data_IF_163945835417
#
_entry.id   IF_163945835417
#
_cell.length_a   1.000
_cell.length_b   1.000
_cell.length_c   1.000
_cell.angle_alpha   90.00
_cell.angle_beta   90.00
_cell.angle_gamma   90.00
#
_symmetry.space_group_name_H-M   'P 1'
#
loop_
_entity.id
_entity.type
_entity.pdbx_description
1 polymer ?
#
# COMPACT_ATOMS: atom_id res chain seq x y z
N UNK A 1 22.40 -0.07 -6.45
CA UNK A 1 20.77 0.56 -5.74
C UNK A 1 21.31 0.14 -4.25
N UNK A 2 20.83 0.92 -3.47
CA UNK A 2 20.82 1.48 -2.29
C UNK A 2 19.63 0.73 -1.61
N UNK A 3 19.78 -0.16 -0.32
CA UNK A 3 18.29 -0.76 0.20
C UNK A 3 17.02 0.96 -0.09
N UNK A 4 17.50 2.06 0.39
CA UNK A 4 16.23 2.94 0.10
C UNK A 4 15.64 2.85 -0.72
N UNK A 5 16.36 2.45 -2.65
CA UNK A 5 15.55 2.59 -3.81
C UNK A 5 15.07 1.71 -4.24
N UNK A 6 15.40 0.77 -3.47
CA UNK A 6 14.67 -1.05 -3.47
C UNK A 6 13.36 -0.98 -2.74
N UNK A 7 13.40 -0.55 -1.64
CA UNK A 7 12.16 -0.21 -0.71
C UNK A 7 11.33 0.76 -1.45
N UNK A 8 11.58 1.97 -1.91
CA UNK A 8 10.64 2.54 -2.50
C UNK A 8 10.09 2.19 -4.12
N UNK A 9 10.86 1.66 -4.91
CA UNK A 9 10.30 0.73 -5.92
C UNK A 9 9.26 -0.40 -5.26
N UNK A 10 9.43 -1.40 -4.39
CA UNK A 10 8.78 -1.78 -3.80
C UNK A 10 7.23 -1.52 -3.47
N UNK A 11 7.09 -0.67 -2.59
CA UNK A 11 6.01 0.06 -2.46
C UNK A 11 5.45 0.90 -3.82
N UNK A 12 5.98 1.68 -4.41
CA UNK A 12 5.68 1.82 -5.76
C UNK A 12 4.77 0.60 -6.60
N UNK A 13 5.72 -0.02 -6.54
CA UNK A 13 4.97 -1.62 -7.59
C UNK A 13 3.68 -1.94 -6.79
N UNK A 14 3.69 -2.43 -5.34
CA UNK A 14 2.22 -2.44 -4.31
C UNK A 14 1.04 -1.55 -4.86
N UNK A 15 1.66 -0.69 -4.40
CA UNK A 15 0.40 0.89 -4.57
C UNK A 15 -0.24 0.81 -6.27
N UNK A 16 0.75 0.38 -7.01
CA UNK A 16 0.19 0.49 -8.56
C UNK A 16 -0.86 -1.02 -8.60
N UNK A 17 -0.16 -2.20 -8.01
CA UNK A 17 -0.75 -3.33 -8.31
C UNK A 17 -2.20 -3.39 -7.41
N UNK A 18 -2.82 -2.38 -6.45
CA UNK A 18 -3.65 -1.83 -5.12
C UNK A 18 -4.80 -1.21 -6.86
N UNK A 19 -3.99 -0.28 -7.03
CA UNK A 19 -5.14 0.87 -8.07
C UNK A 19 -5.38 0.07 -9.61
N UNK A 20 -4.68 -0.80 -10.26
CA UNK A 20 -5.01 -1.03 -11.17
C UNK A 20 -6.07 -2.49 -10.68
N UNK A 21 -5.96 -3.04 -9.68
CA UNK A 21 -7.10 -4.24 -9.85
C UNK A 21 -8.11 -3.57 -8.89
N UNK A 22 -8.43 -1.97 -8.04
CA UNK A 22 -9.94 -1.37 -8.24
C UNK A 22 -10.14 -1.39 -9.45
N UNK A 23 -9.71 -0.09 -10.25
CA UNK A 23 -10.18 0.04 -11.39
C UNK A 23 -10.80 -1.01 -12.19
N UNK A 24 -9.93 -2.02 -12.64
CA UNK A 24 -10.28 -3.52 -12.82
C UNK A 24 -11.79 -3.87 -12.41
N UNK A 25 -12.03 -4.00 -11.11
CA UNK A 25 -13.07 -4.07 -10.65
C UNK A 25 -14.21 -3.08 -11.07
N UNK A 26 -14.13 -1.72 -10.98
CA UNK A 26 -14.44 -0.71 -11.54
C UNK A 26 -15.34 -0.98 -13.38
N UNK A 27 -13.77 -1.37 -14.16
CA UNK A 27 -14.34 -1.38 -15.40
C UNK A 27 -15.16 -2.68 -15.64
N UNK A 28 -14.51 -3.31 -14.94
CA UNK A 28 -16.16 -4.81 -15.15
C UNK A 28 -17.50 -4.81 -14.74
N UNK A 29 -17.51 -3.33 -14.07
CA UNK A 29 -19.48 -2.96 -13.61
C UNK A 29 -19.55 -4.44 -12.11
N UNK A 30 -18.61 -4.69 -11.15
CA UNK A 30 -18.77 -5.39 -10.22
C UNK A 30 -19.98 -4.88 -9.30
N UNK A 31 -20.67 -5.63 -8.77
CA UNK A 31 -21.99 -5.45 -8.31
C UNK A 31 -21.01 -4.62 -6.68
N UNK A 32 -21.74 -3.85 -6.38
CA UNK A 32 -21.19 -2.69 -5.10
C UNK A 32 -21.32 -3.37 -3.64
N UNK A 33 -21.97 -4.50 -3.84
CA UNK A 33 -21.97 -5.04 -2.68
C UNK A 33 -20.08 -6.33 -2.73
N UNK A 34 -20.28 -6.59 -4.14
CA UNK A 34 -18.69 -7.12 -3.92
C UNK A 34 -17.62 -6.62 -3.96
N UNK A 35 -17.64 -5.02 -4.85
CA UNK A 35 -16.85 -4.11 -4.58
C UNK A 35 -16.40 -3.97 -3.77
N UNK A 36 -17.10 -3.39 -3.14
CA UNK A 36 -17.31 -2.96 -1.35
C UNK A 36 -15.98 -4.14 -0.62
N UNK A 37 -16.79 -5.05 -0.32
CA UNK A 37 -15.93 -6.07 0.31
C UNK A 37 -14.45 -6.29 0.24
N UNK A 38 -14.37 -6.69 -1.80
CA UNK A 38 -13.40 -7.21 -2.16
C UNK A 38 -12.27 -5.52 -2.03
N UNK A 39 -12.17 -4.25 -2.70
CA UNK A 39 -11.80 -3.32 -2.22
C UNK A 39 -10.88 -3.31 -0.52
N UNK A 40 -11.96 -3.45 0.32
CA UNK A 40 -11.68 -3.93 2.37
C UNK A 40 -10.53 -4.46 2.36
N UNK A 41 -10.87 -5.81 1.95
CA UNK A 41 -9.64 -6.58 1.79
C UNK A 41 -8.21 -6.42 1.06
N UNK A 42 -8.49 -5.68 0.08
CA UNK A 42 -7.20 -5.25 -0.45
C UNK A 42 -6.71 -4.00 0.01
N UNK A 43 -7.42 -2.92 0.72
CA UNK A 43 -6.96 -2.00 1.30
C UNK A 43 -6.12 -2.79 2.55
N UNK A 44 -7.13 -3.78 3.48
CA UNK A 44 -6.39 -4.00 4.56
C UNK A 44 -4.68 -5.24 4.30
N UNK A 45 -4.98 -6.01 2.78
CA UNK A 45 -3.70 -6.59 2.55
C UNK A 45 -2.38 -5.43 2.24
N UNK A 46 -2.91 -4.65 1.66
CA UNK A 46 -1.73 -3.58 1.10
C UNK A 46 -1.35 -2.69 2.44
N UNK A 47 -1.89 -2.38 2.95
CA UNK A 47 -1.60 -1.91 4.78
C UNK A 47 -0.62 -2.65 5.42
N UNK A 48 -1.34 -3.93 5.54
CA UNK A 48 0.10 -4.80 5.81
C UNK A 48 0.94 -5.04 5.36
N UNK A 49 1.20 -4.99 3.93
CA UNK A 49 2.41 -4.59 3.57
C UNK A 49 3.52 -4.02 3.39
N UNK A 50 2.80 -2.23 3.18
CA UNK A 50 3.53 -1.43 3.81
C UNK A 50 3.78 -1.05 5.04
N UNK A 51 3.14 -1.75 5.77
CA UNK A 51 3.52 -2.03 7.21
C UNK A 51 5.06 -3.26 7.57
N UNK A 52 4.69 -3.69 6.65
CA UNK A 52 5.98 -4.85 6.35
C UNK A 52 7.20 -4.27 6.08
N UNK A 53 7.05 -3.59 5.23
CA UNK A 53 7.74 -2.54 4.27
C UNK A 53 8.26 -1.54 5.82
N UNK A 54 7.83 -0.98 6.21
CA UNK A 54 8.39 -0.17 7.70
C UNK A 54 9.42 -1.04 8.39
N UNK A 55 8.72 -2.36 9.11
CA UNK A 55 9.85 -2.63 9.60
C UNK A 55 11.34 -2.91 8.97
N UNK A 56 10.98 -3.47 7.65
CA UNK A 56 12.08 -3.82 7.05
C UNK A 56 13.41 -2.60 6.44
N UNK A 57 12.65 -1.17 6.57
CA UNK A 57 13.72 -0.15 6.50
C UNK A 57 14.00 0.27 8.20
N UNK A 58 13.38 -0.19 8.85
CA UNK A 58 14.05 0.07 10.20
C UNK A 58 15.36 -0.82 10.20
N UNK A 59 14.67 -2.24 9.93
CA UNK A 59 15.74 -3.00 10.41
C UNK A 59 17.26 -2.80 9.67
N UNK A 60 16.99 -2.38 8.37
CA UNK A 60 18.16 -1.69 7.63
C UNK A 60 18.72 -0.24 7.87
N UNK A 61 17.95 -0.16 8.83
CA UNK A 61 18.85 1.41 9.83
C UNK A 61 18.28 2.76 9.09
N UNK A 62 16.98 2.49 8.12
CA UNK A 62 16.34 3.75 7.12
C UNK A 62 15.29 3.68 7.72
N UNK A 63 15.25 4.91 9.63
CA UNK A 63 14.54 5.33 10.33
C UNK A 63 13.07 5.99 9.48
N UNK A 64 13.38 6.72 8.59
CA UNK A 64 13.01 8.35 8.12
C UNK A 64 11.74 7.81 7.22
N UNK A 65 12.41 6.39 6.36
CA UNK A 65 11.63 5.62 4.95
C UNK A 65 10.83 4.89 5.75
N UNK A 66 11.14 4.45 7.34
CA UNK A 66 10.31 3.35 8.14
C UNK A 66 9.11 4.35 8.43
N UNK A 67 9.50 5.46 8.84
CA UNK A 67 8.43 6.22 9.02
C UNK A 67 7.65 7.06 8.46
N UNK A 68 7.72 7.10 7.33
CA UNK A 68 6.98 7.43 6.17
C UNK A 68 6.25 5.91 5.66
N UNK A 69 7.16 5.12 5.49
CA UNK A 69 5.90 3.91 5.42
C UNK A 69 4.59 3.71 6.48
N UNK A 70 5.60 3.81 7.96
CA UNK A 70 4.27 3.38 9.00
C UNK A 70 3.33 4.44 8.48
N UNK A 71 3.63 5.65 8.66
CA UNK A 71 2.36 6.69 8.51
C UNK A 71 1.47 6.57 7.26
N UNK A 72 1.93 6.39 6.32
CA UNK A 72 1.01 5.70 5.02
C UNK A 72 0.21 4.35 4.99
N UNK A 73 0.65 3.48 5.78
CA UNK A 73 0.19 2.52 6.09
C UNK A 73 -1.15 2.98 7.45
N UNK A 74 -0.54 3.55 8.42
CA UNK A 74 -1.48 4.07 9.51
C UNK A 74 -3.06 4.52 8.53
N UNK A 75 -2.58 6.10 7.91
CA UNK A 75 -3.97 6.88 6.90
C UNK A 75 -4.19 5.85 6.11
N UNK A 76 -3.82 5.40 5.61
CA UNK A 76 -4.79 4.24 4.42
C UNK A 76 -5.57 3.04 4.75
N UNK A 77 -4.80 2.45 6.21
CA UNK A 77 -5.55 1.06 7.10
C UNK A 77 -6.65 2.25 7.92
N UNK A 78 -6.28 3.28 8.52
CA UNK A 78 -7.83 3.52 9.15
C UNK A 78 -9.04 4.63 8.43
N UNK A 79 -8.25 5.95 7.34
CA UNK A 79 -8.76 6.76 6.69
C UNK A 79 -9.17 6.45 5.31
N UNK A 80 -8.80 5.27 4.87
CA UNK A 80 -8.67 4.76 3.40
C UNK A 80 -8.18 6.03 2.56
N UNK A 81 -7.24 7.00 3.06
CA UNK A 81 -6.68 7.91 2.44
C UNK A 81 -5.94 6.87 1.14
N UNK A 82 -5.88 7.27 0.03
CA UNK A 82 -5.28 6.32 -0.84
C UNK A 82 -3.55 7.19 -0.77
N UNK A 83 -2.66 6.10 -0.56
CA UNK A 83 -1.33 6.71 -0.80
C UNK A 83 -1.09 7.15 -1.90
N UNK A 84 -0.09 8.16 -2.30
CA UNK A 84 0.66 8.47 -3.31
C UNK A 84 1.84 7.34 -3.44
N UNK A 85 2.39 7.78 -4.74
CA UNK A 85 4.11 7.39 -5.26
C UNK A 85 5.08 7.68 -4.33
N UNK A 86 6.27 7.14 -3.81
CA UNK A 86 7.45 8.31 -3.28
C UNK A 86 8.36 7.93 -4.43
#
# INVERSE_FOLDING_TARGET
>A
MTSVTALTVLYNGLLQGYQFQIEVMQENGMPDSSFHFRSEKMRKNLTNQIGSLSQMAYDLGNHDLASTFLSVATEFGSNAVTPEPL
#
